data_IF_351380512437
#
_entry.id   IF_351380512437
#
_cell.length_a   1.000
_cell.length_b   1.000
_cell.length_c   1.000
_cell.angle_alpha   90.00
_cell.angle_beta   90.00
_cell.angle_gamma   90.00
#
_symmetry.space_group_name_H-M   'P 1'
#
loop_
_entity.id
_entity.type
_entity.pdbx_description
1 polymer ?
#
# COMPACT_ATOMS: atom_id res chain seq x y z
N UNK A 1 -10.23 -1.50 11.26
CA UNK A 1 -9.88 -0.93 9.80
C UNK A 1 -8.61 -1.29 9.83
N UNK A 2 -7.60 -2.54 9.17
CA UNK A 2 -6.50 -3.03 9.36
C UNK A 2 -6.37 -2.74 8.16
N UNK A 3 -5.06 -1.67 8.18
CA UNK A 3 -4.44 -1.57 7.13
C UNK A 3 -2.92 -1.85 7.01
N UNK A 4 -3.03 -2.64 5.58
CA UNK A 4 -1.78 -3.23 5.29
C UNK A 4 -0.48 -2.74 4.37
N UNK A 5 0.62 -2.96 5.01
CA UNK A 5 1.73 -2.50 3.94
C UNK A 5 1.32 -3.57 2.86
N UNK A 6 1.54 -2.23 1.75
CA UNK A 6 1.61 -3.03 0.50
C UNK A 6 3.17 -2.66 -0.43
N UNK A 7 3.67 -3.56 -0.70
CA UNK A 7 4.98 -3.21 -1.40
C UNK A 7 5.05 -3.01 -2.83
N UNK A 8 3.88 -4.02 -3.46
CA UNK A 8 3.17 -3.99 -4.66
C UNK A 8 2.40 -2.97 -5.40
N UNK A 9 2.65 -1.21 -5.59
CA UNK A 9 1.96 -0.55 -5.66
C UNK A 9 1.19 -0.38 -7.33
N UNK A 10 1.62 -1.39 -7.76
CA UNK A 10 0.76 -1.36 -8.60
C UNK A 10 -0.82 -2.15 -8.56
N UNK A 11 -0.50 -2.95 -7.48
CA UNK A 11 -2.16 -3.13 -6.76
C UNK A 11 -2.87 -2.39 -6.51
N UNK A 12 -2.46 -1.25 -6.00
CA UNK A 12 -3.30 -0.10 -5.46
C UNK A 12 -3.47 0.81 -6.33
N UNK A 13 -3.99 0.79 -7.63
CA UNK A 13 -4.31 1.38 -8.43
C UNK A 13 -5.75 1.32 -8.27
N UNK A 14 -6.53 2.76 -7.97
CA UNK A 14 -7.97 2.25 -7.67
C UNK A 14 -8.48 1.85 -6.13
N UNK A 15 -7.49 1.69 -5.47
CA UNK A 15 -7.80 1.50 -4.25
C UNK A 15 -7.10 3.04 -3.58
N UNK A 16 -8.05 3.10 -2.16
CA UNK A 16 -7.86 3.86 -0.82
C UNK A 16 -6.66 3.39 0.01
N UNK A 17 -5.65 4.09 -0.17
CA UNK A 17 -4.78 3.96 0.26
C UNK A 17 -4.08 5.37 1.58
N UNK A 18 -2.93 4.67 2.43
CA UNK A 18 -2.94 5.65 3.10
C UNK A 18 -0.88 5.45 2.98
N UNK A 19 -0.29 6.99 2.81
CA UNK A 19 1.19 7.05 2.49
C UNK A 19 1.62 7.14 4.10
N UNK A 20 2.78 6.68 3.97
CA UNK A 20 3.77 6.98 5.78
C UNK A 20 4.85 6.55 4.99
N UNK A 21 5.42 7.94 6.14
CA UNK A 21 7.16 8.11 5.84
C UNK A 21 7.79 8.11 6.99
N UNK A 22 8.56 7.36 7.38
CA UNK A 22 9.14 7.02 8.89
C UNK A 22 8.35 6.40 9.88
N UNK A 23 7.09 5.14 9.93
CA UNK A 23 6.14 5.43 10.46
C UNK A 23 5.10 6.67 10.98
N UNK A 24 4.92 7.60 9.76
CA UNK A 24 4.24 8.93 10.03
C UNK A 24 3.15 8.91 9.13
N UNK A 25 2.14 8.82 9.62
CA UNK A 25 0.93 8.75 8.32
C UNK A 25 1.02 10.55 7.61
N UNK A 26 1.07 10.12 6.57
CA UNK A 26 1.17 11.55 5.30
C UNK A 26 0.49 11.91 4.49
N UNK A 27 -0.08 11.04 3.94
CA UNK A 27 -1.79 11.66 3.55
C UNK A 27 -2.48 10.18 3.16
N UNK A 28 -3.74 10.91 3.36
CA UNK A 28 -4.42 9.28 2.68
C UNK A 28 -5.04 9.51 1.29
N UNK A 29 -5.68 8.65 0.38
CA UNK A 29 -6.32 9.27 -0.74
C UNK A 29 -6.83 7.94 -1.42
N UNK A 30 -6.83 8.29 -2.87
CA UNK A 30 -6.95 6.99 -3.84
C UNK A 30 -6.24 6.60 -4.83
N UNK A 31 -5.51 5.95 -5.09
CA UNK A 31 -4.39 5.27 -6.08
C UNK A 31 -5.37 5.50 -7.78
N UNK A 32 -4.83 7.22 -7.96
CA UNK A 32 -5.22 7.42 -9.36
C UNK A 32 -4.35 6.91 -10.92
N UNK A 33 -3.49 6.44 -10.25
CA UNK A 33 -1.72 5.54 -11.10
C UNK A 33 -1.12 5.21 -10.67
N UNK A 34 -0.34 4.41 -11.48
CA UNK A 34 0.72 3.83 -10.90
C UNK A 34 1.79 3.65 -11.89
N UNK A 35 3.39 4.20 -12.21
CA UNK A 35 4.39 3.84 -12.90
C UNK A 35 4.21 1.88 -13.35
N UNK A 36 4.13 1.17 -14.75
CA UNK A 36 4.91 -0.10 -14.51
C UNK A 36 5.60 -1.13 -13.90
N UNK A 37 6.71 0.22 -13.35
CA UNK A 37 7.84 -0.58 -12.32
C UNK A 37 7.37 -0.12 -11.11
N UNK A 38 6.07 0.07 -10.87
CA UNK A 38 5.44 0.52 -9.15
C UNK A 38 6.36 1.38 -8.50
N UNK A 39 7.41 2.20 -9.24
CA UNK A 39 8.17 3.18 -8.49
C UNK A 39 7.79 4.33 -7.83
N UNK A 40 6.70 4.94 -8.83
CA UNK A 40 5.87 5.97 -8.64
C UNK A 40 4.59 5.69 -8.27
N UNK A 41 3.73 6.66 -7.81
CA UNK A 41 2.39 6.27 -7.28
C UNK A 41 1.87 7.75 -7.32
N UNK A 42 0.67 7.86 -8.31
CA UNK A 42 0.01 9.06 -8.11
C UNK A 42 -1.11 9.18 -7.11
N UNK A 43 -1.18 9.77 -5.53
CA UNK A 43 -2.36 9.46 -4.76
C UNK A 43 -2.75 10.84 -5.34
N UNK A 44 -4.30 10.58 -5.13
CA UNK A 44 -5.23 12.10 -5.30
C UNK A 44 -6.65 12.05 -3.73
N UNK A 45 -5.66 13.24 -3.27
CA UNK A 45 -6.80 13.05 -1.96
C UNK A 45 -8.08 13.44 -1.86
N UNK A 46 -8.90 13.45 -1.27
CA UNK A 46 -10.70 14.13 -1.72
C UNK A 46 -10.59 15.43 -1.76
N UNK A 47 -9.43 16.05 -1.07
CA UNK A 47 -9.37 17.61 -0.63
C UNK A 47 -8.42 18.07 -1.10
N UNK A 48 -7.67 17.81 -2.12
CA UNK A 48 -6.43 18.25 -2.26
C UNK A 48 -6.08 17.62 -3.87
N UNK A 49 -5.08 18.27 -4.56
CA UNK A 49 -4.20 17.92 -6.27
C UNK A 49 -3.76 16.46 -5.46
N UNK A 50 -3.57 15.27 -6.71
CA UNK A 50 -3.05 14.33 -7.21
C UNK A 50 -1.33 14.66 -6.57
N UNK A 51 -0.65 13.98 -5.31
CA UNK A 51 0.03 14.39 -5.14
C UNK A 51 1.05 12.84 -5.56
N UNK A 52 2.33 12.86 -5.87
CA UNK A 52 3.12 12.21 -6.51
C UNK A 52 3.88 11.11 -5.17
N UNK A 53 4.31 9.96 -5.01
CA UNK A 53 5.52 9.65 -3.99
C UNK A 53 5.81 8.37 -4.97
N UNK A 54 7.59 8.85 -4.32
CA UNK A 54 8.17 7.84 -4.86
C UNK A 54 8.80 6.67 -4.40
N UNK A 55 8.88 5.66 -4.29
CA UNK A 55 9.04 4.10 -3.44
C UNK A 55 10.73 4.38 -3.06
N UNK A 56 11.52 4.95 -3.56
CA UNK A 56 13.30 5.55 -3.35
C UNK A 56 12.96 6.61 -2.46
N UNK A 57 11.71 7.37 -1.79
CA UNK A 57 12.24 8.48 -0.77
C UNK A 57 11.58 7.60 0.57
N UNK A 58 11.43 6.44 0.85
CA UNK A 58 10.75 5.59 1.79
C UNK A 58 9.57 5.45 2.01
N UNK A 59 8.64 6.58 1.46
CA UNK A 59 7.13 5.76 1.57
C UNK A 59 6.70 4.62 1.69
N UNK A 60 5.92 4.09 2.54
CA UNK A 60 5.29 3.48 2.74
C UNK A 60 3.71 3.33 2.26
N UNK A 61 3.28 2.33 1.35
CA UNK A 61 2.00 2.56 1.20
C UNK A 61 1.50 0.96 1.87
N UNK A 62 0.09 1.64 2.55
CA UNK A 62 -0.74 1.05 3.68
C UNK A 62 -2.78 1.19 2.51
N UNK A 63 -3.00 -0.18 2.34
CA UNK A 63 -4.24 -0.49 1.50
C UNK A 63 -4.79 -0.69 3.23
N UNK A 64 -6.12 -0.03 2.84
CA UNK A 64 -7.11 -0.71 3.43
C UNK A 64 -7.71 -1.69 2.98
N UNK A 65 -8.10 -2.85 3.81
CA UNK A 65 -8.39 -4.21 3.40
C UNK A 65 -10.01 -3.68 3.46
N UNK A 66 -10.75 -2.87 2.79
CA UNK A 66 -12.19 -2.59 2.85
C UNK A 66 -12.93 -4.05 1.78
N UNK A 67 -13.76 -4.91 2.24
CA UNK A 67 -13.80 -6.36 1.91
C UNK A 67 -14.71 -6.03 1.00
N UNK A 68 -14.39 -5.31 -0.25
CA UNK A 68 -15.03 -4.83 -1.33
C UNK A 68 -14.57 -5.09 -2.91
N UNK A 69 -13.91 -6.33 -3.05
CA UNK A 69 -14.06 -7.25 -4.18
C UNK A 69 -12.23 -7.30 -4.54
N UNK A 70 -11.42 -6.59 -4.06
CA UNK A 70 -9.70 -6.73 -4.60
C UNK A 70 -9.41 -8.20 -3.73
N UNK A 71 -9.29 -9.35 -4.64
CA UNK A 71 -9.04 -10.81 -4.21
C UNK A 71 -7.19 -10.32 -4.62
N UNK A 72 -7.13 -9.93 -3.28
CA UNK A 72 -5.21 -9.61 -3.25
C UNK A 72 -4.55 -11.01 -3.01
N UNK A 73 -4.44 -11.80 -3.98
CA UNK A 73 -3.28 -13.23 -3.90
C UNK A 73 -2.24 -13.09 -3.21
N UNK A 74 -2.81 -13.15 -1.93
CA UNK A 74 -1.40 -13.14 -1.07
C UNK A 74 -0.70 -14.13 -0.87
N UNK A 75 1.05 -13.69 -1.83
CA UNK A 75 2.04 -14.86 -1.62
C UNK A 75 3.02 -13.52 -0.04
N UNK A 76 2.23 -14.28 0.86
CA UNK A 76 2.51 -13.65 2.14
C UNK A 76 3.66 -15.15 2.18
N UNK A 77 4.95 -15.20 1.88
CA UNK A 77 5.37 -15.84 2.79
C UNK A 77 5.33 -16.06 4.31
N UNK A 78 4.24 -16.42 4.79
CA UNK A 78 4.44 -16.72 6.37
C UNK A 78 5.30 -18.05 6.27
N UNK A 79 6.65 -17.73 6.65
CA UNK A 79 7.87 -18.66 7.40
C UNK A 79 6.81 -18.87 8.25
N UNK A 80 6.59 -21.08 7.80
CA UNK A 80 6.13 -21.90 9.22
C UNK A 80 7.31 -21.88 10.13
N UNK A 81 7.07 -20.90 11.38
CA UNK A 81 8.02 -20.52 12.76
C UNK A 81 7.67 -22.55 13.16
N UNK A 82 9.03 -23.36 12.83
CA UNK A 82 8.84 -24.30 13.57
C UNK A 82 8.50 -24.29 14.56
N UNK A 83 7.41 -25.68 15.29
CA UNK A 83 7.39 -26.01 16.25
C UNK A 83 8.43 -26.74 17.11
N UNK A 84 9.43 -26.49 18.00
CA UNK A 84 9.95 -27.16 18.59
C UNK A 84 9.14 -27.54 20.24
N UNK A 85 9.31 -29.19 20.21
CA UNK A 85 8.99 -29.91 21.06
C UNK A 85 9.94 -30.24 21.66
N UNK A 86 10.10 -29.73 23.10
CA UNK A 86 10.98 -30.20 23.87
C UNK A 86 10.48 -31.48 25.06
#
# INVERSE_FOLDING_TARGET
MDLRRINDWTLLVGASIEIRQHGLPLSTGHVDAVTDDGAILWLQPPAQNRRLYEKAEFYEAWATEDRTGFHYRVTAQQEPLARTPG
#
